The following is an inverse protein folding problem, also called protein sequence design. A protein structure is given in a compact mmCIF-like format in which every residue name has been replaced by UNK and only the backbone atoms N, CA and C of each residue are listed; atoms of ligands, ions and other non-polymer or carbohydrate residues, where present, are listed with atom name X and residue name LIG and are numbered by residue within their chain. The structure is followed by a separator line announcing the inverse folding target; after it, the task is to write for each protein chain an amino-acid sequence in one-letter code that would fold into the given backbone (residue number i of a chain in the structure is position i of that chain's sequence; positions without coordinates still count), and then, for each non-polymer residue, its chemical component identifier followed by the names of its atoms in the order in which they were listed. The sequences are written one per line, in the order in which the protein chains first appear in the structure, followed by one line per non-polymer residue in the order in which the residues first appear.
data_IF_564737183166
#
_entry.id   IF_564737183166
#
_cell.length_a   1.000
_cell.length_b   1.000
_cell.length_c   1.000
_cell.angle_alpha   90.00
_cell.angle_beta   90.00
_cell.angle_gamma   90.00
#
_symmetry.space_group_name_H-M   'P 1'
#
loop_
_entity.id
_entity.type
_entity.pdbx_description
1 polymer ?
#
# COMPACT_ATOMS: atom_id res chain seq x y z
N UNK A 1 9.94 -14.74 -7.07
CA UNK A 1 10.18 -13.88 -8.85
C UNK A 1 11.33 -13.05 -8.83
N UNK A 2 12.15 -13.36 -9.37
CA UNK A 2 13.35 -12.71 -9.35
C UNK A 2 13.90 -11.33 -9.79
N UNK A 3 14.65 -10.36 -8.95
CA UNK A 3 14.98 -9.33 -9.07
C UNK A 3 14.90 -8.44 -10.43
N UNK A 4 14.27 -7.51 -10.45
CA UNK A 4 14.28 -7.21 -12.38
C UNK A 4 15.60 -6.50 -12.59
N UNK A 5 16.38 -6.51 -13.67
CA UNK A 5 18.01 -5.74 -13.81
C UNK A 5 17.60 -4.61 -13.86
N UNK A 6 16.63 -4.02 -13.43
CA UNK A 6 16.31 -2.54 -13.63
C UNK A 6 16.26 -2.06 -12.08
N UNK A 7 16.14 -3.20 -11.32
CA UNK A 7 15.65 -2.60 -9.45
C UNK A 7 17.20 -1.89 -9.47
N UNK A 8 17.23 -0.64 -8.57
CA UNK A 8 18.29 -0.78 -8.19
C UNK A 8 18.73 -1.40 -7.09
N UNK A 9 20.02 -1.04 -7.01
CA UNK A 9 20.80 -1.64 -5.69
C UNK A 9 20.19 -1.34 -4.29
N UNK A 10 20.20 -1.83 -3.44
CA UNK A 10 19.97 -1.30 -2.08
C UNK A 10 20.63 -0.36 -1.42
N UNK A 11 22.08 -0.19 -1.40
CA UNK A 11 23.52 1.10 -1.47
C UNK A 11 23.00 1.86 -2.40
N UNK A 12 22.40 1.91 -3.94
CA UNK A 12 22.16 2.73 -4.69
C UNK A 12 20.90 3.59 -4.04
N UNK A 13 19.87 3.30 -3.43
CA UNK A 13 18.73 4.07 -3.13
C UNK A 13 19.00 5.23 -2.41
N UNK A 14 18.00 6.48 -3.49
CA UNK A 14 18.04 7.41 -2.95
C UNK A 14 17.58 7.88 -1.49
N UNK A 15 18.27 9.04 -1.08
CA UNK A 15 18.27 9.50 0.44
C UNK A 15 16.67 10.28 0.49
N UNK A 16 16.35 10.97 -0.78
CA UNK A 16 15.18 11.71 -1.24
C UNK A 16 14.14 11.14 -2.21
N UNK A 17 12.72 10.73 -1.71
CA UNK A 17 11.34 10.44 -2.01
C UNK A 17 10.50 11.37 -2.37
N UNK A 18 10.23 11.85 -4.01
CA UNK A 18 8.48 11.85 -4.10
C UNK A 18 7.55 11.17 -3.28
N UNK A 19 7.06 11.51 -2.16
CA UNK A 19 5.96 11.09 -1.74
C UNK A 19 4.49 11.10 -2.26
N UNK A 20 3.60 10.34 -2.16
CA UNK A 20 2.27 10.30 -2.44
C UNK A 20 1.26 9.87 -1.63
N UNK A 21 0.76 10.60 -0.95
CA UNK A 21 -0.32 10.81 0.51
C UNK A 21 -1.35 10.50 -0.05
N UNK A 22 -1.86 9.15 -0.24
CA UNK A 22 -3.16 8.92 -0.27
C UNK A 22 -4.30 7.69 0.60
N UNK A 23 -5.19 7.93 1.12
CA UNK A 23 -5.65 7.74 2.17
C UNK A 23 -6.20 6.48 1.85
N UNK A 24 -6.56 5.30 2.35
CA UNK A 24 -7.07 3.81 2.31
C UNK A 24 -6.54 3.01 1.05
N UNK A 25 -5.12 3.80 0.72
CA UNK A 25 -4.63 3.22 -0.57
C UNK A 25 -2.88 2.41 0.54
N UNK A 26 -3.00 1.06 0.38
CA UNK A 26 -1.80 0.91 0.65
C UNK A 26 -0.64 -0.32 -0.92
N UNK A 27 0.44 0.03 -0.75
CA UNK A 27 1.58 -0.78 -1.43
C UNK A 27 2.58 -1.15 -0.28
N UNK A 28 2.47 -2.67 -0.70
CA UNK A 28 3.63 -3.58 -0.27
C UNK A 28 4.69 -4.45 -1.11
N UNK A 29 5.87 -4.38 -0.88
CA UNK A 29 6.73 -5.14 -1.44
C UNK A 29 6.52 -5.91 -2.27
N UNK A 30 6.56 -6.31 -3.77
CA UNK A 30 6.18 -6.83 -4.84
C UNK A 30 4.83 -6.74 -4.89
N UNK A 31 3.86 -5.66 -4.48
CA UNK A 31 2.63 -5.61 -4.52
C UNK A 31 2.39 -5.00 -5.94
N UNK A 32 1.36 -4.80 -6.88
CA UNK A 32 0.84 -3.81 -7.99
C UNK A 32 0.03 -3.01 -7.47
N UNK A 33 0.33 -1.42 -7.91
CA UNK A 33 -1.06 -0.70 -7.46
C UNK A 33 -0.91 0.04 -8.60
N UNK A 34 -1.86 -0.05 -9.76
CA UNK A 34 -2.36 0.54 -10.70
C UNK A 34 -2.52 2.13 -10.60
N UNK A 35 -2.31 3.35 -10.81
CA UNK A 35 -3.15 4.47 -10.10
C UNK A 35 -3.61 5.38 -11.66
N UNK A 36 -4.12 6.19 -11.45
CA UNK A 36 -4.93 7.32 -12.54
C UNK A 36 -4.42 8.41 -12.21
N UNK A 37 -3.41 9.11 -12.94
CA UNK A 37 -2.95 10.38 -12.34
C UNK A 37 -3.33 11.66 -13.06
N UNK A 38 -4.06 12.84 -12.34
CA UNK A 38 -4.53 13.71 -12.87
C UNK A 38 -4.44 15.08 -12.28
N UNK A 39 -4.00 15.54 -11.08
CA UNK A 39 -3.92 16.13 -10.66
C UNK A 39 -2.44 16.96 -10.82
N UNK A 40 -2.26 18.22 -11.29
CA UNK A 40 -0.85 18.81 -11.76
C UNK A 40 0.62 18.63 -10.90
N UNK A 41 -0.07 18.50 -9.84
CA UNK A 41 0.91 18.31 -8.38
C UNK A 41 1.80 16.79 -9.03
N UNK A 42 0.51 15.96 -8.70
CA UNK A 42 1.11 14.70 -8.97
C UNK A 42 1.58 14.09 -10.39
N UNK A 43 0.89 14.84 -11.79
CA UNK A 43 1.76 14.87 -13.02
C UNK A 43 3.43 15.22 -13.17
N UNK A 44 3.67 16.40 -11.92
CA UNK A 44 4.58 16.76 -12.19
C UNK A 44 5.80 15.77 -11.18
N UNK A 45 5.23 15.42 -10.62
CA UNK A 45 6.05 14.04 -9.63
C UNK A 45 6.45 13.08 -10.34
N UNK A 46 5.24 11.98 -11.24
CA UNK A 46 5.44 10.91 -12.13
C UNK A 46 6.35 11.47 -13.22
N UNK A 47 6.60 13.06 -14.18
CA UNK A 47 7.85 13.27 -14.95
C UNK A 47 9.05 13.32 -13.90
N UNK A 48 9.02 13.99 -13.22
CA UNK A 48 10.28 14.16 -12.45
C UNK A 48 11.09 12.45 -11.79
N UNK A 49 9.69 11.87 -11.37
CA UNK A 49 10.31 10.43 -11.38
C UNK A 49 10.74 9.62 -12.09
N UNK A 50 9.59 9.86 -13.48
CA UNK A 50 10.38 9.09 -14.91
C UNK A 50 11.67 9.73 -15.21
N UNK A 51 12.24 10.72 -15.34
CA UNK A 51 13.63 11.21 -15.55
C UNK A 51 14.43 11.21 -14.62
N UNK A 52 14.24 10.54 -13.37
CA UNK A 52 15.10 9.62 -11.95
C UNK A 52 15.34 8.57 -11.83
N UNK A 53 15.45 8.15 -10.60
CA UNK A 53 15.24 6.71 -10.06
C UNK A 53 14.11 6.28 -10.72
N UNK A 54 12.44 6.83 -10.67
CA UNK A 54 11.21 5.62 -11.38
C UNK A 54 11.45 5.22 -9.68
N UNK A 55 11.39 6.05 -9.08
CA UNK A 55 10.42 5.27 -7.63
C UNK A 55 9.55 6.90 -7.17
N UNK A 56 8.40 6.44 -6.24
CA UNK A 56 7.69 7.01 -5.60
C UNK A 56 6.86 6.43 -4.48
N UNK A 57 7.26 7.33 -3.29
CA UNK A 57 7.02 6.46 -1.65
C UNK A 57 5.51 6.89 -1.77
N UNK A 58 5.03 5.45 -1.76
CA UNK A 58 3.31 5.72 -1.12
C UNK A 58 3.16 5.64 0.67
N UNK A 59 2.29 7.29 0.80
CA UNK A 59 2.24 6.81 2.16
C UNK A 59 0.92 6.98 2.65
N UNK A 60 0.45 6.95 3.94
CA UNK A 60 -0.57 7.01 4.67
C UNK A 60 -0.92 8.10 5.11
N UNK A 61 -1.64 9.26 5.01
CA UNK A 61 -2.22 10.00 5.47
C UNK A 61 -2.35 9.94 7.60
N UNK A 62 -2.47 10.46 8.67
CA UNK A 62 -3.06 9.94 9.62
C UNK A 62 -4.75 10.74 9.40
N UNK A 63 -5.50 10.20 10.48
CA UNK A 63 -6.68 10.22 10.92
C UNK A 63 -6.60 11.88 11.16
N UNK A 64 -7.11 13.05 10.79
CA UNK A 64 -7.49 14.33 11.74
C UNK A 64 -8.43 14.09 12.69
N UNK A 65 -8.04 15.68 13.39
CA UNK A 65 -8.50 15.30 14.87
C UNK A 65 -9.94 14.87 14.79
N UNK A 66 -11.04 15.57 13.90
CA UNK A 66 -12.31 15.45 13.24
C UNK A 66 -12.64 13.56 13.18
N UNK A 67 -11.79 13.24 12.79
CA UNK A 67 -12.16 12.06 12.15
C UNK A 67 -12.31 11.71 10.85
N UNK A 68 -12.33 13.00 10.12
CA UNK A 68 -12.83 12.90 8.63
C UNK A 68 -11.49 12.81 7.61
N UNK A 69 -11.49 11.96 6.93
CA UNK A 69 -10.78 11.11 6.33
C UNK A 69 -9.94 12.35 5.33
N UNK A 70 -8.66 12.63 5.84
CA UNK A 70 -7.51 13.14 4.83
C UNK A 70 -7.42 12.84 3.27
N UNK A 71 -8.72 12.56 3.03
CA UNK A 71 -9.07 12.26 1.04
C UNK A 71 -9.70 13.39 0.65
N UNK A 72 -10.70 14.30 0.77
CA UNK A 72 -11.87 14.73 0.06
C UNK A 72 -11.19 16.26 0.51
N UNK A 73 -10.41 16.72 0.96
CA UNK A 73 -9.80 18.03 1.12
C UNK A 73 -8.92 18.15 -0.16
N UNK A 74 -9.33 19.14 -1.27
CA UNK A 74 -8.58 19.35 -2.19
C UNK A 74 -8.03 20.26 -1.72
N UNK A 75 -6.77 20.40 -1.85
CA UNK A 75 -5.81 20.77 -1.19
C UNK A 75 -5.52 22.54 -1.66
N UNK A 76 -6.80 23.33 -0.57
CA UNK A 76 -6.72 24.67 -0.35
C UNK A 76 -5.97 24.99 0.74
N UNK A 77 -4.60 25.30 0.82
CA UNK A 77 -3.88 25.84 1.77
C UNK A 77 -3.92 26.06 3.34
N UNK A 78 -3.23 25.40 3.49
CA UNK A 78 -3.13 25.66 5.28
C UNK A 78 -2.68 23.82 6.15
N UNK A 79 -2.21 23.06 5.74
CA UNK A 79 -1.82 22.27 6.94
C UNK A 79 -1.62 20.95 6.17
N UNK A 80 -0.64 20.46 5.13
CA UNK A 80 -0.68 19.40 4.54
C UNK A 80 -0.72 17.73 5.67
N UNK A 81 -2.19 17.37 5.80
CA UNK A 81 -2.05 16.16 6.65
C UNK A 81 -0.94 15.62 7.13
N UNK A 82 -0.74 15.40 8.40
CA UNK A 82 0.38 14.32 9.01
C UNK A 82 0.12 13.34 8.42
N UNK A 83 1.54 12.30 8.16
CA UNK A 83 1.88 10.99 7.63
C UNK A 83 1.90 9.89 8.14
N UNK A 84 1.69 9.02 8.28
CA UNK A 84 2.59 7.94 8.91
C UNK A 84 3.76 7.96 8.83
N UNK A 85 4.89 7.41 9.68
CA UNK A 85 6.00 7.22 9.15
C UNK A 85 7.24 6.70 8.33
N UNK A 86 6.22 5.16 8.03
CA UNK A 86 6.43 4.43 7.57
C UNK A 86 5.67 4.04 6.53
N UNK A 87 6.48 3.93 5.21
CA UNK A 87 5.88 4.20 3.87
C UNK A 87 6.05 2.79 3.04
N UNK A 88 5.84 2.85 1.58
CA UNK A 88 6.62 2.17 0.94
C UNK A 88 6.85 2.13 -0.32
N UNK A 89 8.15 2.22 -0.97
CA UNK A 89 8.84 2.87 -2.14
C UNK A 89 8.05 1.82 -3.11
N UNK A 90 7.37 2.38 -4.49
CA UNK A 90 6.80 1.64 -5.42
C UNK A 90 7.65 2.07 -6.58
N UNK A 91 8.54 1.43 -7.71
CA UNK A 91 9.00 1.43 -8.80
C UNK A 91 7.85 1.56 -10.62
N UNK A 92 8.18 2.36 -10.69
CA UNK A 92 7.07 3.01 -11.83
C UNK A 92 7.72 1.72 -12.92
N UNK A 93 6.64 1.05 -13.20
CA UNK A 93 6.94 -0.33 -13.90
C UNK A 93 5.76 -0.47 -15.06
N UNK A 94 5.02 0.63 -15.26
CA UNK A 94 4.14 0.65 -16.50
C UNK A 94 3.78 2.09 -16.58
N UNK A 95 3.70 2.86 -17.96
CA UNK A 95 3.24 4.24 -17.84
C UNK A 95 2.54 4.17 -19.02
N UNK A 96 1.39 5.25 -19.68
CA UNK A 96 1.17 5.65 -20.56
C UNK A 96 0.35 7.37 -20.39
N UNK A 97 0.37 7.69 -21.33
CA UNK A 97 -0.66 8.99 -21.22
C UNK A 97 -1.86 8.60 -21.93
N UNK A 98 -2.69 9.47 -21.32
CA UNK A 98 -4.25 9.62 -22.15
C UNK A 98 -4.44 10.49 -22.90
N UNK A 99 -5.60 10.74 -23.82
CA UNK A 99 -5.80 11.91 -24.73
C UNK A 99 -6.39 12.83 -23.70
N UNK A 100 -7.02 12.59 -22.85
CA UNK A 100 -7.52 13.94 -21.53
C UNK A 100 -6.13 14.29 -20.94
N UNK A 101 -5.31 14.05 -20.89
CA UNK A 101 -3.85 14.72 -20.51
C UNK A 101 -4.08 14.08 -18.73
N UNK A 102 -4.11 12.55 -18.58
CA UNK A 102 -3.80 11.94 -17.43
C UNK A 102 -2.68 10.92 -17.47
N UNK A 103 -2.07 10.60 -16.76
CA UNK A 103 -0.88 9.65 -16.93
C UNK A 103 -1.98 8.13 -15.91
N UNK A 104 -2.03 6.48 -16.84
CA UNK A 104 -1.93 5.32 -16.49
C UNK A 104 -0.51 4.92 -16.32
N UNK A 105 -0.38 4.84 -14.58
CA UNK A 105 0.75 4.32 -13.98
C UNK A 105 0.85 2.58 -13.39
N UNK A 106 1.68 2.02 -13.15
CA UNK A 106 1.80 1.19 -12.24
C UNK A 106 2.86 1.15 -11.48
N UNK A 107 2.58 1.11 -9.99
CA UNK A 107 4.21 1.01 -9.11
C UNK A 107 4.01 -0.51 -8.72
N UNK A 108 5.31 -1.09 -9.26
CA UNK A 108 5.53 -2.08 -8.21
C UNK A 108 6.13 -2.16 -6.81
N UNK A 109 5.91 -2.52 -6.15
CA UNK A 109 6.32 -2.31 -4.34
C UNK A 109 7.51 -2.72 -4.11
N UNK A 110 8.21 -2.12 -3.81
CA UNK A 110 9.85 -2.01 -4.49
C UNK A 110 10.42 -2.82 -2.63
N UNK A 111 10.29 -1.25 -1.30
CA UNK A 111 10.41 -1.67 -0.39
C UNK A 111 10.18 -0.18 0.40
N UNK A 112 10.22 -0.89 1.87
CA UNK A 112 9.39 -0.01 2.77
C UNK A 112 10.48 1.14 3.05
N UNK A 113 10.15 1.80 3.69
CA UNK A 113 11.38 3.15 4.27
C UNK A 113 10.68 3.97 5.49
N UNK A 114 11.49 4.86 6.39
CA UNK A 114 11.21 5.53 7.33
C UNK A 114 11.22 6.80 7.07
N UNK A 115 10.19 7.46 7.03
CA UNK A 115 10.28 8.79 6.86
C UNK A 115 11.56 9.74 8.18
N UNK A 116 12.19 10.19 7.45
CA UNK A 116 13.36 10.88 8.92
C UNK A 116 13.01 12.42 9.12
N UNK A 117 12.24 13.35 7.49
CA UNK A 117 11.84 14.35 7.46
C UNK A 117 11.15 14.81 6.15
N UNK A 118 10.52 16.11 6.54
CA UNK A 118 9.99 16.30 5.11
C UNK A 118 10.34 17.43 5.03
N UNK A 119 10.48 17.29 3.28
CA UNK A 119 11.64 18.77 2.57
C UNK A 119 10.31 19.84 1.48
N UNK A 120 11.35 21.05 1.10
CA UNK A 120 10.16 21.70 0.49
C UNK A 120 9.86 21.25 -0.26
N UNK A 121 8.41 21.30 -1.09
CA UNK A 121 7.70 21.18 -1.79
C UNK A 121 8.18 21.20 -3.04
N UNK A 122 8.30 20.11 -4.28
CA UNK A 122 8.10 20.50 -5.60
C UNK A 122 7.40 20.72 -6.45
N UNK A 123 7.32 21.50 -7.50
CA UNK A 123 6.31 21.08 -8.03
C UNK A 123 4.95 21.10 -7.89
N UNK A 124 4.65 21.54 -6.56
CA UNK A 124 3.28 21.48 -5.35
C UNK A 124 3.11 20.06 -5.03
N UNK A 125 4.44 19.00 -5.21
CA UNK A 125 4.02 17.55 -4.66
C UNK A 125 5.46 17.65 -3.18
N UNK A 126 4.79 16.85 -2.52
CA UNK A 126 5.11 16.36 -1.26
C UNK A 126 6.69 15.60 -1.14
N UNK A 127 7.92 15.76 -0.79
CA UNK A 127 8.84 15.31 -0.62
C UNK A 127 9.72 14.80 0.79
N UNK A 128 10.61 13.83 0.88
CA UNK A 128 10.67 13.23 2.16
C UNK A 128 12.08 12.61 2.02
N UNK A 129 13.21 13.15 3.25
CA UNK A 129 14.44 12.09 3.12
C UNK A 129 13.66 10.94 4.12
N UNK A 130 14.65 10.03 3.63
CA UNK A 130 14.24 8.58 3.96
C UNK A 130 15.17 7.85 4.52
N UNK A 131 15.10 6.85 5.59
CA UNK A 131 15.95 6.15 5.97
C UNK A 131 15.10 4.25 5.74
N UNK A 132 16.25 3.63 4.74
CA UNK A 132 15.79 2.10 4.20
C UNK A 132 16.70 0.97 5.22
N UNK A 133 17.75 1.65 6.37
CA UNK A 133 18.03 0.50 7.38
C UNK A 133 16.80 -0.27 7.70
N UNK A 134 16.08 0.02 8.22
CA UNK A 134 15.07 -1.07 8.97
C UNK A 134 14.79 -1.74 8.06
N UNK A 135 14.53 -2.24 6.52
CA UNK A 135 14.05 -2.61 5.34
C UNK A 135 14.39 -3.76 4.76
N UNK A 136 15.62 -3.68 4.82
CA UNK A 136 16.53 -4.38 4.23
C UNK A 136 16.42 -5.73 3.22
N UNK A 137 15.33 -6.31 4.42
CA UNK A 137 14.88 -7.83 4.51
C UNK A 137 13.64 -7.55 3.41
N UNK A 138 13.08 -6.46 3.23
CA UNK A 138 11.99 -6.34 1.90
C UNK A 138 12.56 -6.83 0.40
N UNK A 139 13.54 -6.61 -0.06
CA UNK A 139 14.47 -7.25 -0.76
C UNK A 139 15.04 -8.95 -0.87
N UNK A 140 14.76 -9.31 0.37
CA UNK A 140 14.60 -10.50 -0.28
C UNK A 140 13.46 -11.26 -0.30
N UNK A 141 13.65 -12.87 -0.60
CA UNK A 141 12.66 -14.10 -0.18
C UNK A 141 11.96 -13.86 0.89
N UNK A 142 10.87 -13.99 0.87
CA UNK A 142 10.06 -13.60 2.46
C UNK A 142 10.21 -15.01 3.06
N UNK A 143 10.05 -15.16 4.17
CA UNK A 143 10.32 -16.77 4.87
C UNK A 143 9.46 -17.16 5.23
N UNK A 144 8.97 -18.11 5.42
CA UNK A 144 7.41 -18.78 5.21
C UNK A 144 6.12 -18.24 6.26
N UNK A 145 5.09 -18.28 5.86
CA UNK A 145 4.00 -17.35 6.34
C UNK A 145 3.96 -17.88 7.83
N UNK A 146 3.83 -19.56 7.72
CA UNK A 146 3.03 -19.99 8.54
C UNK A 146 1.53 -20.21 9.03
N UNK A 147 1.38 -19.42 7.74
CA UNK A 147 -0.27 -19.51 7.55
C UNK A 147 -1.02 -20.86 7.14
N UNK A 148 -1.87 -21.38 8.59
CA UNK A 148 -2.72 -22.12 8.04
C UNK A 148 -4.07 -22.28 7.10
N UNK A 149 -3.41 -22.64 5.85
CA UNK A 149 -4.11 -22.37 4.92
C UNK A 149 -5.27 -23.10 4.56
N UNK A 150 -5.78 -23.34 4.94
CA UNK A 150 -7.59 -24.57 5.43
C UNK A 150 -8.52 -23.65 6.30
N UNK A 151 -8.01 -23.58 7.53
CA UNK A 151 -8.43 -21.99 8.50
C UNK A 151 -8.36 -20.57 8.05
N UNK A 152 -7.79 -20.25 7.34
CA UNK A 152 -7.68 -18.93 6.47
C UNK A 152 -8.44 -18.63 5.51
N UNK A 153 -8.64 -19.85 4.56
CA UNK A 153 -9.55 -19.75 3.29
C UNK A 153 -10.71 -20.08 3.94
N UNK A 154 -11.29 -20.77 4.59
CA UNK A 154 -12.67 -20.90 5.36
C UNK A 154 -13.50 -19.23 5.84
N UNK A 155 -12.27 -18.90 6.20
CA UNK A 155 -13.18 -17.50 7.00
C UNK A 155 -12.60 -16.70 6.23
N UNK A 156 -12.13 -16.53 4.63
CA UNK A 156 -11.72 -15.63 3.63
C UNK A 156 -13.06 -15.94 3.20
N UNK A 157 -13.44 -16.70 2.87
CA UNK A 157 -14.74 -17.18 2.77
C UNK A 157 -16.02 -16.59 2.35
N UNK A 158 -16.10 -16.86 4.36
CA UNK A 158 -16.81 -15.87 5.25
C UNK A 158 -16.83 -14.84 4.78
N UNK A 159 -15.91 -14.07 5.02
CA UNK A 159 -15.60 -12.31 4.56
C UNK A 159 -16.46 -11.83 3.65
N UNK A 160 -15.52 -12.67 2.42
CA UNK A 160 -16.06 -12.20 0.77
C UNK A 160 -17.75 -12.45 0.67
N UNK A 161 -18.14 -13.25 1.32
CA UNK A 161 -19.72 -13.44 1.39
C UNK A 161 -20.41 -12.35 2.17
N UNK A 162 -19.97 -12.08 3.35
CA UNK A 162 -20.37 -10.59 4.26
C UNK A 162 -19.96 -9.29 2.84
N UNK A 163 -19.41 -9.32 2.66
CA UNK A 163 -18.94 -7.79 2.00
C UNK A 163 -19.31 -8.13 0.43
N UNK A 164 -19.88 -9.20 -0.32
CA UNK A 164 -20.49 -9.86 -1.54
C UNK A 164 -18.98 -9.44 -2.61
N UNK A 165 -17.77 -9.52 -2.04
CA UNK A 165 -17.15 -9.93 -3.14
C UNK A 165 -16.59 -11.23 -3.60
N UNK A 166 -16.68 -10.75 -5.02
CA UNK A 166 -16.68 -12.30 -6.01
C UNK A 166 -15.49 -12.38 -5.91
N UNK A 167 -14.70 -13.47 -5.79
CA UNK A 167 -13.00 -14.20 -6.09
C UNK A 167 -13.14 -15.37 -6.77
N UNK A 168 -12.04 -15.67 -7.43
CA UNK A 168 -11.78 -16.88 -8.15
C UNK A 168 -10.98 -17.66 -7.21
N UNK A 169 -11.71 -18.64 -6.43
CA UNK A 169 -10.95 -19.72 -5.60
C UNK A 169 -9.79 -20.41 -6.20
N UNK A 170 -9.47 -20.73 -7.43
CA UNK A 170 -9.23 -21.46 -8.21
C UNK A 170 -7.39 -20.78 -8.00
N UNK A 171 -7.60 -19.53 -8.39
CA UNK A 171 -6.85 -18.94 -8.41
C UNK A 171 -6.02 -17.94 -6.89
N UNK A 172 -6.65 -18.32 -5.70
CA UNK A 172 -6.49 -17.92 -4.38
C UNK A 172 -5.54 -19.18 -4.58
N UNK A 173 -6.37 -20.79 -4.37
CA UNK A 173 -5.74 -21.39 -3.51
C UNK A 173 -4.29 -22.27 -4.55
N UNK A 174 -3.88 -22.05 -5.92
CA UNK A 174 -2.92 -22.07 -6.63
C UNK A 174 -1.99 -20.79 -6.05
N UNK A 175 -1.98 -19.46 -5.39
CA UNK A 175 -1.35 -18.58 -4.79
C UNK A 175 -0.30 -18.78 -4.39
N UNK A 176 1.07 -18.62 -4.13
CA UNK A 176 1.66 -18.34 -2.99
C UNK A 176 1.82 -17.56 -1.75
N UNK A 177 1.48 -18.05 -0.75
CA UNK A 177 0.94 -17.36 0.50
C UNK A 177 1.24 -15.53 0.84
N UNK A 178 2.79 -15.47 0.15
CA UNK A 178 3.33 -14.00 -0.24
C UNK A 178 2.46 -13.35 -0.94
N UNK A 179 2.25 -13.49 -2.07
CA UNK A 179 1.16 -13.41 -3.08
C UNK A 179 -0.30 -13.43 -2.41
N UNK A 180 -0.75 -14.17 -2.22
CA UNK A 180 -2.24 -14.05 -1.59
C UNK A 180 -2.50 -13.23 -0.24
N UNK A 181 -1.49 -12.64 0.80
CA UNK A 181 -1.63 -11.79 1.81
C UNK A 181 -0.97 -10.82 0.63
N UNK A 182 -0.42 -10.35 0.58
CA UNK A 182 -0.09 -9.01 -0.05
C UNK A 182 -0.83 -8.35 -0.88
N UNK A 183 -1.60 -9.48 -1.52
CA UNK A 183 -2.94 -9.17 -2.66
C UNK A 183 -4.28 -8.86 -1.66
N UNK A 184 -4.63 -9.87 -0.70
CA UNK A 184 -5.66 -9.50 -0.05
C UNK A 184 -5.56 -8.22 0.79
N UNK A 185 -4.26 -7.78 1.54
CA UNK A 185 -3.89 -6.65 2.72
C UNK A 185 -3.78 -5.41 1.71
N UNK A 186 -3.86 -5.22 0.40
CA UNK A 186 -4.40 -4.37 -1.01
C UNK A 186 -5.35 -4.23 -1.05
N UNK A 187 -6.02 -4.89 -1.29
CA UNK A 187 -7.30 -4.91 -1.68
C UNK A 187 -8.98 -4.74 -0.85
N UNK A 188 -8.87 -5.76 0.05
CA UNK A 188 -9.38 -5.64 1.25
C UNK A 188 -9.76 -4.17 1.91
N UNK A 189 -10.98 -3.66 2.13
CA UNK A 189 -11.54 -2.47 2.12
C UNK A 189 -11.19 -1.95 3.98
N UNK A 190 -10.05 -3.00 4.39
CA UNK A 190 -10.08 -2.17 5.50
C UNK A 190 -9.39 -0.96 5.88
N UNK A 191 -9.78 -0.41 7.03
CA UNK A 191 -9.44 1.28 7.82
C UNK A 191 -8.13 1.64 7.27
N UNK A 192 -7.78 2.64 7.60
CA UNK A 192 -6.72 3.10 6.63
C UNK A 192 -5.61 2.87 7.84
N UNK A 193 -6.17 3.07 9.47
CA UNK A 193 -4.96 2.39 10.41
C UNK A 193 -4.87 1.00 10.14
N UNK A 194 -5.56 0.20 10.21
CA UNK A 194 -5.55 -1.14 9.65
C UNK A 194 -4.65 -1.82 8.86
N UNK A 195 -4.85 -0.77 7.50
CA UNK A 195 -3.41 -1.32 6.24
C UNK A 195 -2.48 -0.36 6.65
N UNK A 196 -2.17 0.22 7.31
CA UNK A 196 -0.83 1.02 8.42
C UNK A 196 -0.05 -0.18 8.71
N UNK A 197 -1.25 -1.04 9.65
CA UNK A 197 -0.45 -1.81 10.57
C UNK A 197 0.29 -3.38 9.48
N UNK A 198 -0.81 -3.22 8.30
CA UNK A 198 -0.14 -4.17 7.82
C UNK A 198 1.17 -4.09 7.04
N UNK A 199 1.10 -2.67 6.72
CA UNK A 199 2.07 -2.08 6.35
C UNK A 199 3.78 -2.13 7.09
N UNK A 200 3.22 -1.81 8.43
CA UNK A 200 4.45 -1.85 9.60
C UNK A 200 4.74 -3.16 10.22
N UNK A 201 3.90 -4.12 10.14
CA UNK A 201 4.31 -5.77 10.07
C UNK A 201 5.76 -6.09 9.71
N UNK A 202 6.44 -6.88 11.19
CA UNK A 202 7.87 -6.95 10.23
C UNK A 202 7.86 -8.14 9.37
N UNK A 203 7.63 -9.20 9.80
CA UNK A 203 7.47 -10.23 8.51
C UNK A 203 6.59 -10.82 7.76
N UNK A 204 6.39 -11.71 7.29
CA UNK A 204 5.36 -12.35 6.38
C UNK A 204 4.24 -13.14 7.33
N UNK A 205 4.67 -13.32 8.25
CA UNK A 205 4.11 -14.20 9.42
C UNK A 205 3.30 -13.11 10.20
N UNK A 206 4.09 -12.51 10.05
CA UNK A 206 3.13 -10.98 11.36
C UNK A 206 2.01 -10.85 10.22
N UNK A 207 2.42 -9.95 9.10
CA UNK A 207 1.50 -9.25 8.59
C UNK A 207 0.03 -11.12 8.12
N UNK A 208 0.85 -12.14 8.27
CA UNK A 208 -0.46 -13.22 7.84
C UNK A 208 -1.50 -13.25 9.14
N UNK A 209 -0.83 -13.01 10.71
CA UNK A 209 -1.61 -13.00 11.67
C UNK A 209 -2.52 -11.57 11.79
N UNK A 210 -2.03 -10.51 11.33
CA UNK A 210 -2.46 -9.30 11.53
C UNK A 210 -3.78 -9.22 10.34
N UNK A 211 -3.72 -10.14 9.04
CA UNK A 211 -4.82 -9.77 8.09
C UNK A 211 -5.95 -11.18 8.77
N UNK A 212 -5.24 -12.63 9.08
CA UNK A 212 -6.23 -13.35 9.99
C UNK A 212 -7.60 -12.57 10.69
N UNK A 213 -6.56 -12.19 11.73
CA UNK A 213 -7.18 -11.36 12.94
C UNK A 213 -8.62 -10.04 12.52
N UNK A 214 -7.79 -9.42 11.14
CA UNK A 214 -9.09 -8.36 11.10
C UNK A 214 -10.19 -9.03 10.29
N UNK A 215 -9.68 -9.90 9.47
CA UNK A 215 -10.76 -10.96 8.87
C UNK A 215 -12.10 -11.48 9.50
N UNK A 216 -11.83 -11.61 10.88
CA UNK A 216 -11.78 -12.76 11.75
C UNK A 216 -12.85 -11.35 12.47
N UNK A 217 -12.37 -10.23 12.97
CA UNK A 217 -12.98 -9.27 13.86
C UNK A 217 -14.12 -8.69 12.76
N UNK A 218 -13.68 -8.11 11.52
CA UNK A 218 -14.85 -7.91 10.42
C UNK A 218 -16.21 -8.92 10.39
N UNK A 219 -15.95 -10.33 10.60
CA UNK A 219 -16.90 -11.51 10.38
C UNK A 219 -17.62 -11.58 11.31
N UNK A 220 -16.80 -10.98 12.82
CA UNK A 220 -17.83 -11.04 14.21
C UNK A 220 -18.63 -10.36 14.01
N UNK A 221 -18.29 -8.92 13.95
CA UNK A 221 -18.93 -7.50 13.78
C UNK A 221 -20.25 -7.87 13.14
N UNK A 222 -20.37 -8.28 11.79
CA UNK A 222 -21.03 -8.35 10.95
C UNK A 222 -22.21 -9.24 11.10
N UNK A 223 -21.52 -10.50 11.85
CA UNK A 223 -22.45 -11.35 12.35
C UNK A 223 -23.18 -11.29 13.55
N UNK A 224 -22.80 -10.38 14.69
CA UNK A 224 -23.59 -10.12 15.88
C UNK A 224 -24.65 -8.72 15.19
N UNK A 225 -24.34 -8.34 14.31
CA UNK A 225 -25.63 -7.38 13.62
C UNK A 225 -26.29 -7.67 12.89
N UNK A 226 -26.50 -9.15 12.50
CA UNK A 226 -27.85 -9.45 11.40
C UNK A 226 -28.72 -10.29 12.69
N UNK A 227 -28.06 -10.53 14.18
CA UNK A 227 -28.98 -11.31 15.10
C UNK A 227 -29.84 -10.26 16.22
N UNK A 228 -29.53 -9.12 16.01
CA UNK A 228 -29.76 -7.38 16.17
C UNK A 228 -31.38 -7.27 15.85
N UNK A 229 -31.70 -7.60 14.11
CA UNK A 229 -32.62 -7.26 13.73
C UNK A 229 -33.97 -8.52 13.44
N UNK A 230 -33.81 -9.49 14.05
CA UNK A 230 -34.69 -10.60 14.53
C UNK A 230 -35.78 -10.15 15.76
#
# INVERSE_FOLDING_TARGET
MTESPFDPKFDELPQTLPIFPLSGVLLLPRGRLPLNIFEPRYLAMTRDALAGDRLIGMVQPKPGPDGHKAGDAGARDSGAAEIYPVGCAGRLTAFAETDDGRYLITLTGFCRFQVQEELPLNQGYRRVRVDWSGYAADREMAAPSGLRRDDFESTLAHYFRLYGIQADWATIKEAPDERLITSLAMICPFAPTEKQALLEAPTLADRARVIHTLIEMAVAERGSGDTARH
#
